data_IF_040591551272
#
_entry.id   IF_040591551272
#
_cell.length_a   1.000
_cell.length_b   1.000
_cell.length_c   1.000
_cell.angle_alpha   90.00
_cell.angle_beta   90.00
_cell.angle_gamma   90.00
#
_symmetry.space_group_name_H-M   'P 1'
#
loop_
_entity.id
_entity.type
_entity.pdbx_description
1 polymer ?
#
# COMPACT_ATOMS: atom_id res chain seq x y z
N UNK A 1 -36.12 57.22 29.41
CA UNK A 1 -34.92 57.66 29.89
C UNK A 1 -33.82 57.26 28.81
N UNK A 2 -34.04 58.39 28.02
CA UNK A 2 -33.07 59.60 27.82
C UNK A 2 -31.88 59.19 27.07
N UNK A 3 -31.84 60.04 26.37
CA UNK A 3 -30.83 60.24 25.38
C UNK A 3 -29.47 61.05 25.83
N UNK A 4 -28.28 61.27 25.41
CA UNK A 4 -27.40 61.85 24.48
C UNK A 4 -26.20 61.80 23.37
N UNK A 5 -26.14 62.07 22.30
CA UNK A 5 -24.94 62.82 21.59
C UNK A 5 -23.55 62.44 21.40
N UNK A 6 -23.12 61.81 20.49
CA UNK A 6 -21.49 62.27 20.03
C UNK A 6 -21.64 62.85 18.48
N UNK A 7 -20.96 63.59 18.29
CA UNK A 7 -20.82 64.34 16.64
C UNK A 7 -19.76 63.85 15.59
N UNK A 8 -20.07 63.48 14.61
CA UNK A 8 -19.19 64.11 13.36
C UNK A 8 -17.82 63.19 12.89
N UNK A 9 -17.61 63.19 11.47
CA UNK A 9 -17.39 64.07 10.63
C UNK A 9 -17.34 63.05 9.28
N UNK A 10 -17.54 64.13 8.17
CA UNK A 10 -17.93 64.01 6.66
C UNK A 10 -16.68 63.85 6.01
N UNK A 11 -16.54 63.18 4.93
CA UNK A 11 -15.81 62.89 3.47
C UNK A 11 -16.24 62.43 2.36
N UNK A 12 -15.78 62.58 0.83
CA UNK A 12 -17.11 62.89 0.20
C UNK A 12 -17.56 61.73 -0.84
N UNK A 13 -18.07 61.96 -2.43
CA UNK A 13 -18.14 61.09 -3.15
C UNK A 13 -17.38 61.17 -3.94
N UNK A 14 -16.71 60.01 -5.17
CA UNK A 14 -16.01 59.77 -6.06
C UNK A 14 -16.92 59.90 -7.67
N UNK A 15 -16.70 60.38 -8.21
CA UNK A 15 -17.07 60.14 -9.68
C UNK A 15 -16.13 59.94 -10.99
N UNK A 16 -15.96 58.96 -11.76
CA UNK A 16 -16.02 59.51 -13.25
C UNK A 16 -14.60 59.41 -13.82
N UNK A 17 -14.40 58.31 -14.39
CA UNK A 17 -13.96 58.04 -16.14
C UNK A 17 -13.00 59.26 -16.49
N UNK A 18 -11.48 58.46 -17.00
CA UNK A 18 -11.40 58.96 -18.41
C UNK A 18 -10.71 57.78 -19.15
N UNK A 19 -10.91 58.01 -20.51
CA UNK A 19 -10.68 56.83 -22.06
C UNK A 19 -9.12 56.85 -21.97
N UNK A 20 -9.13 55.59 -22.74
CA UNK A 20 -7.92 55.03 -23.25
C UNK A 20 -7.45 56.05 -24.52
N UNK A 21 -6.20 55.80 -24.67
CA UNK A 21 -6.06 55.33 -26.41
C UNK A 21 -5.21 54.35 -26.69
N UNK A 22 -4.83 53.95 -27.65
CA UNK A 22 -4.43 52.57 -28.14
C UNK A 22 -2.87 52.60 -28.78
N UNK A 23 -2.15 51.06 -28.46
CA UNK A 23 -1.31 51.08 -29.38
C UNK A 23 -1.08 49.54 -29.53
N UNK A 24 -1.35 49.02 -31.06
CA UNK A 24 -0.95 47.77 -31.55
C UNK A 24 0.67 47.50 -32.30
N UNK A 25 0.57 46.52 -32.60
CA UNK A 25 1.49 44.96 -31.71
C UNK A 25 3.03 44.69 -31.87
N UNK A 26 3.63 44.02 -31.08
CA UNK A 26 4.69 43.20 -31.51
C UNK A 26 4.46 41.62 -31.64
N UNK A 27 4.47 41.47 -32.73
CA UNK A 27 4.68 40.05 -33.00
C UNK A 27 5.77 39.64 -32.32
N UNK A 28 5.62 38.09 -31.81
CA UNK A 28 6.96 37.35 -31.39
C UNK A 28 6.09 36.52 -30.75
N UNK A 29 6.06 34.62 -31.22
CA UNK A 29 6.25 33.52 -30.38
C UNK A 29 5.15 33.01 -30.44
N UNK A 30 5.05 31.87 -31.21
CA UNK A 30 3.86 31.02 -31.76
C UNK A 30 3.91 30.03 -30.52
N UNK A 31 2.58 29.42 -30.22
CA UNK A 31 2.46 28.57 -29.42
C UNK A 31 3.07 27.39 -30.08
N UNK A 32 3.41 26.15 -28.62
CA UNK A 32 2.75 25.07 -28.69
C UNK A 32 2.88 25.09 -27.21
N UNK A 33 1.32 24.90 -27.04
CA UNK A 33 1.12 24.24 -25.62
C UNK A 33 1.78 22.83 -25.15
N UNK A 34 2.23 22.99 -24.03
CA UNK A 34 2.53 21.70 -23.33
C UNK A 34 0.94 21.34 -22.81
N UNK A 35 0.81 20.57 -23.81
CA UNK A 35 -0.42 19.43 -23.31
C UNK A 35 0.31 18.46 -22.12
N UNK A 36 0.15 19.21 -21.06
CA UNK A 36 0.03 18.49 -19.74
C UNK A 36 -0.48 16.79 -20.49
N UNK A 37 0.07 15.82 -20.03
CA UNK A 37 -1.07 14.78 -20.65
C UNK A 37 -1.00 14.04 -19.17
N UNK A 38 -2.21 14.95 -18.50
CA UNK A 38 -2.06 14.54 -17.08
C UNK A 38 -3.34 12.82 -17.83
N UNK A 39 -2.58 11.40 -17.13
CA UNK A 39 -3.34 10.38 -17.67
C UNK A 39 -4.60 10.00 -17.22
N UNK A 40 -5.93 10.15 -18.31
CA UNK A 40 -7.13 9.18 -17.73
C UNK A 40 -6.52 8.71 -16.23
N UNK A 41 -7.55 8.89 -15.75
CA UNK A 41 -7.74 8.39 -14.06
C UNK A 41 -8.59 6.76 -14.39
N UNK A 42 -7.41 5.97 -14.52
CA UNK A 42 -8.09 4.74 -15.07
C UNK A 42 -6.96 3.84 -15.30
N UNK A 43 -5.73 4.02 -15.99
CA UNK A 43 -4.73 3.37 -16.39
C UNK A 43 -3.78 2.76 -15.21
N UNK A 44 -4.24 1.90 -15.04
CA UNK A 44 -3.33 0.94 -13.93
C UNK A 44 -2.14 0.78 -14.82
N UNK A 45 -0.91 1.21 -14.17
CA UNK A 45 0.14 0.99 -15.17
C UNK A 45 0.64 -0.21 -15.42
N UNK A 46 1.02 -0.22 -16.58
CA UNK A 46 1.57 -1.79 -16.73
C UNK A 46 2.12 -2.76 -16.07
N UNK A 47 3.35 -2.14 -15.37
CA UNK A 47 3.82 -2.81 -14.36
C UNK A 47 2.88 -3.13 -13.27
N UNK A 48 1.89 -2.60 -12.66
CA UNK A 48 1.05 -2.88 -11.77
C UNK A 48 -0.03 -4.21 -12.39
N UNK A 49 -0.61 -4.03 -13.42
CA UNK A 49 -1.18 -5.00 -14.20
C UNK A 49 -0.49 -6.45 -13.99
N UNK A 50 0.77 -6.15 -14.70
CA UNK A 50 1.73 -7.41 -14.57
C UNK A 50 2.05 -7.88 -12.88
N UNK A 51 2.15 -7.30 -12.02
CA UNK A 51 2.23 -7.66 -10.28
C UNK A 51 1.12 -8.34 -10.03
N UNK A 52 -0.17 -7.86 -10.46
CA UNK A 52 -1.68 -7.97 -10.30
C UNK A 52 -1.92 -9.17 -10.91
N UNK A 53 -1.48 -9.75 -11.97
CA UNK A 53 -1.33 -10.59 -13.37
C UNK A 53 -2.81 -10.81 -13.79
N UNK A 54 -3.19 -9.02 -13.93
CA UNK A 54 -4.72 -8.89 -14.53
C UNK A 54 -6.07 -9.00 -13.79
N UNK A 55 -5.77 -8.77 -12.94
CA UNK A 55 -6.65 -8.81 -11.64
C UNK A 55 -7.49 -7.59 -11.68
N UNK A 56 -6.77 -6.65 -12.00
CA UNK A 56 -7.48 -4.94 -11.82
C UNK A 56 -8.48 -5.12 -13.39
N UNK A 57 -7.87 -5.39 -14.33
CA UNK A 57 -8.64 -5.87 -15.48
C UNK A 57 -10.37 -6.71 -15.23
N UNK A 58 -9.83 -7.66 -14.46
CA UNK A 58 -11.38 -8.44 -14.13
C UNK A 58 -12.02 -8.37 -13.04
N UNK A 59 -11.53 -7.28 -12.17
CA UNK A 59 -12.44 -6.30 -11.55
C UNK A 59 -13.19 -5.49 -12.45
N UNK A 60 -12.70 -4.29 -12.65
CA UNK A 60 -13.15 -3.59 -14.04
C UNK A 60 -14.32 -4.05 -15.02
N UNK A 61 -14.09 -5.50 -15.00
CA UNK A 61 -14.90 -6.32 -16.46
C UNK A 61 -15.81 -6.67 -15.49
N UNK A 62 -16.09 -6.77 -14.14
CA UNK A 62 -17.39 -7.34 -13.56
C UNK A 62 -18.39 -6.53 -12.97
N UNK A 63 -19.24 -6.71 -13.49
CA UNK A 63 -20.93 -5.83 -13.25
C UNK A 63 -21.10 -5.39 -12.16
N UNK A 64 -20.95 -4.51 -11.56
CA UNK A 64 -20.97 -3.82 -10.22
C UNK A 64 -19.87 -3.61 -9.66
N UNK A 65 -18.76 -4.22 -9.29
CA UNK A 65 -17.64 -3.80 -9.22
C UNK A 65 -17.11 -2.34 -9.10
N UNK A 66 -16.99 -1.50 -8.10
CA UNK A 66 -16.67 -0.12 -8.44
C UNK A 66 -15.32 0.45 -7.62
N UNK A 67 -14.97 1.40 -7.91
CA UNK A 67 -13.80 1.92 -6.75
C UNK A 67 -12.60 1.00 -6.78
N UNK A 68 -11.95 0.58 -7.95
CA UNK A 68 -10.87 -0.09 -8.12
C UNK A 68 -9.83 0.72 -7.71
N UNK A 69 -8.74 0.83 -6.48
CA UNK A 69 -8.40 1.72 -6.17
C UNK A 69 -6.99 1.13 -5.68
N UNK A 70 -5.58 1.12 -6.80
CA UNK A 70 -4.35 0.82 -5.90
C UNK A 70 -3.36 1.90 -5.46
N UNK A 71 -2.57 1.77 -4.22
CA UNK A 71 -2.13 2.43 -3.91
C UNK A 71 -1.04 2.33 -4.33
N UNK A 72 0.30 2.74 -5.44
CA UNK A 72 1.69 2.83 -5.40
C UNK A 72 2.30 3.16 -3.70
N UNK A 73 3.36 2.05 -4.09
CA UNK A 73 4.10 2.97 -3.00
C UNK A 73 5.70 2.68 -3.70
N UNK A 74 6.20 3.85 -3.59
CA UNK A 74 7.62 3.68 -4.08
C UNK A 74 8.81 2.78 -3.84
N UNK A 75 9.48 2.42 -4.69
CA UNK A 75 10.56 1.53 -4.55
C UNK A 75 11.20 1.09 -2.89
N UNK A 76 11.10 0.33 -2.40
CA UNK A 76 12.18 0.05 -1.13
C UNK A 76 13.66 0.43 -1.59
N UNK A 77 14.45 1.13 -0.68
CA UNK A 77 16.10 1.54 -0.78
C UNK A 77 16.65 0.12 -0.53
N UNK A 78 17.65 -0.47 -0.93
CA UNK A 78 19.00 -1.53 -1.01
C UNK A 78 19.01 -1.70 0.75
N UNK A 79 19.30 -0.26 1.12
CA UNK A 79 20.04 -0.30 2.58
C UNK A 79 18.56 -0.58 3.69
N UNK A 80 17.34 -0.66 3.52
CA UNK A 80 16.33 -0.32 3.75
C UNK A 80 16.02 -2.36 4.39
N UNK A 81 16.11 -2.79 2.74
CA UNK A 81 16.13 -4.12 2.82
C UNK A 81 17.09 -4.85 3.75
N UNK A 82 18.65 -4.28 3.64
CA UNK A 82 19.43 -4.99 4.18
C UNK A 82 19.73 -4.73 5.70
N UNK A 83 19.34 -4.03 6.17
CA UNK A 83 18.98 -3.30 8.02
C UNK A 83 18.00 -3.65 8.33
N UNK A 84 16.39 -4.15 7.56
CA UNK A 84 15.78 -5.08 8.06
C UNK A 84 15.98 -6.65 8.45
N UNK A 85 16.64 -7.33 7.37
CA UNK A 85 17.54 -7.99 7.39
C UNK A 85 18.62 -8.90 8.54
N UNK A 86 19.72 -7.76 8.32
CA UNK A 86 20.49 -7.64 10.11
C UNK A 86 19.43 -7.42 11.42
N UNK A 87 18.66 -6.54 11.41
CA UNK A 87 17.36 -6.69 12.35
C UNK A 87 17.11 -7.78 13.01
N UNK A 88 16.43 -8.28 11.87
CA UNK A 88 15.77 -9.88 12.17
C UNK A 88 16.19 -10.71 11.81
N UNK A 89 18.11 -10.65 11.52
CA UNK A 89 18.72 -11.77 11.28
C UNK A 89 18.33 -12.76 10.35
N UNK A 90 17.51 -12.46 9.41
CA UNK A 90 16.92 -13.18 8.42
C UNK A 90 16.98 -12.55 7.29
N UNK A 91 17.56 -13.66 6.07
CA UNK A 91 17.62 -13.02 4.43
C UNK A 91 16.10 -13.41 3.57
N UNK A 92 15.48 -12.51 3.15
CA UNK A 92 13.97 -12.17 2.05
C UNK A 92 14.60 -13.01 1.57
N UNK A 93 13.76 -14.04 0.67
CA UNK A 93 14.14 -14.56 -0.84
C UNK A 93 14.19 -13.72 -1.73
N UNK A 94 14.92 -14.06 -3.01
CA UNK A 94 14.90 -13.26 -3.87
C UNK A 94 14.42 -12.64 -4.74
N UNK A 95 12.94 -12.81 -4.71
CA UNK A 95 11.53 -12.75 -5.67
C UNK A 95 11.57 -11.60 -4.75
N UNK A 96 11.07 -11.41 -3.01
CA UNK A 96 10.65 -10.68 -2.54
C UNK A 96 11.74 -9.54 -2.19
N UNK A 97 12.79 -9.72 -2.32
CA UNK A 97 13.32 -8.89 -2.25
C UNK A 97 13.71 -7.88 -3.69
N UNK A 98 13.22 -8.58 -4.72
CA UNK A 98 12.72 -7.86 -6.04
C UNK A 98 11.81 -6.87 -6.33
N UNK A 99 10.73 -7.75 -5.25
CA UNK A 99 9.16 -7.04 -4.96
C UNK A 99 9.47 -6.08 -4.69
N UNK A 100 10.14 -5.60 -2.90
CA UNK A 100 10.73 -4.39 -2.33
C UNK A 100 11.15 -3.72 -3.59
N UNK A 101 12.78 -4.10 -4.26
CA UNK A 101 13.29 -3.11 -4.50
C UNK A 101 12.42 -2.58 -6.01
N UNK A 102 11.23 -3.04 -6.41
CA UNK A 102 10.11 -2.40 -7.08
C UNK A 102 8.98 -1.87 -6.99
N UNK A 103 8.52 -2.23 -5.83
CA UNK A 103 7.20 -1.27 -4.89
C UNK A 103 7.79 -2.15 -3.37
N UNK A 104 7.93 -0.87 -2.84
CA UNK A 104 7.78 -1.11 -0.99
C UNK A 104 6.49 -1.28 -0.38
N UNK A 105 6.02 -2.51 -0.90
CA UNK A 105 4.53 -3.14 -0.40
C UNK A 105 3.34 -2.67 -1.80
N UNK A 106 2.10 -3.20 -1.40
CA UNK A 106 1.46 -3.20 -1.95
C UNK A 106 0.01 -3.03 -1.48
N UNK A 107 -0.99 -2.15 -2.19
CA UNK A 107 -2.29 -2.13 -1.24
C UNK A 107 -3.08 -1.41 -2.35
N UNK A 108 -4.63 -2.73 -2.82
CA UNK A 108 -5.54 -2.66 -3.54
C UNK A 108 -6.95 -2.76 -2.88
N UNK A 109 -7.43 -2.17 -3.43
CA UNK A 109 -9.20 -2.07 -2.70
C UNK A 109 -10.15 -2.02 -3.89
N UNK A 110 -10.97 -2.73 -3.39
CA UNK A 110 -12.17 -2.66 -4.53
C UNK A 110 -13.88 -2.62 -4.03
N UNK A 111 -14.30 -2.03 -4.24
CA UNK A 111 -15.42 -2.14 -3.77
C UNK A 111 -17.09 -2.01 -5.03
N UNK A 112 -17.85 -2.49 -4.23
CA UNK A 112 -19.14 -2.91 -5.17
C UNK A 112 -20.69 -2.02 -4.77
N UNK A 113 -21.37 -1.47 -6.37
CA UNK A 113 -21.66 -0.96 -5.60
C UNK A 113 -23.38 -1.96 -5.95
N UNK A 114 -24.13 -1.69 -4.42
CA UNK A 114 -25.22 -2.57 -4.64
C UNK A 114 -26.10 -1.31 -4.37
N UNK A 115 -26.89 -1.24 -5.38
CA UNK A 115 -28.39 0.26 -5.55
C UNK A 115 -27.46 1.60 -5.40
N UNK A 116 -27.79 2.36 -4.29
CA UNK A 116 -27.52 3.76 -4.02
C UNK A 116 -26.20 3.55 -2.91
N UNK A 117 -25.78 2.25 -2.50
CA UNK A 117 -24.76 1.85 -1.48
C UNK A 117 -23.16 2.08 -2.52
N UNK A 118 -22.13 1.87 -1.74
CA UNK A 118 -21.05 1.53 -2.34
C UNK A 118 -20.39 0.86 -0.69
N UNK A 119 -19.81 -0.41 -1.18
CA UNK A 119 -20.02 -1.36 -0.13
C UNK A 119 -18.23 -1.88 -0.25
N UNK A 120 -17.36 -1.80 0.35
CA UNK A 120 -15.96 -2.41 0.72
C UNK A 120 -16.24 -4.07 0.51
N UNK A 121 -15.82 -4.59 -1.17
CA UNK A 121 -15.82 -6.13 -1.19
C UNK A 121 -14.55 -6.52 -0.38
N UNK A 122 -13.25 -6.20 -0.99
CA UNK A 122 -12.04 -6.68 -1.04
C UNK A 122 -11.02 -5.62 -0.69
N UNK A 123 -9.71 -6.16 0.19
CA UNK A 123 -8.30 -5.67 -0.22
C UNK A 123 -7.10 -6.58 -0.15
N UNK A 124 -6.49 -6.29 -0.80
CA UNK A 124 -5.19 -7.14 -1.25
C UNK A 124 -3.95 -5.56 -0.85
N UNK A 125 -3.66 -6.67 0.07
CA UNK A 125 -2.19 -5.65 0.75
C UNK A 125 -1.10 -6.71 0.95
N UNK A 126 0.35 -6.18 0.68
CA UNK A 126 1.82 -6.03 1.02
C UNK A 126 1.71 -5.08 1.83
N UNK A 127 2.13 -5.60 2.95
CA UNK A 127 2.76 -4.57 3.89
C UNK A 127 4.75 -4.07 3.53
N UNK A 128 4.86 -2.86 3.37
CA UNK A 128 6.11 -2.11 3.44
C UNK A 128 7.01 -3.06 4.43
N UNK A 129 8.64 -3.23 3.91
CA UNK A 129 9.81 -3.85 4.54
C UNK A 129 9.47 -3.66 6.02
N UNK A 130 9.55 -2.36 6.63
CA UNK A 130 9.60 -1.55 7.89
C UNK A 130 8.23 -2.24 8.43
N UNK A 131 7.48 -2.41 8.04
CA UNK A 131 6.14 -2.76 8.57
C UNK A 131 6.27 -4.05 8.27
N UNK A 132 6.92 -4.93 8.22
CA UNK A 132 7.11 -6.63 8.48
C UNK A 132 6.85 -6.99 9.86
N UNK A 133 5.98 -7.33 10.28
CA UNK A 133 5.88 -7.75 11.59
C UNK A 133 6.53 -9.47 12.10
N UNK A 134 7.67 -9.44 13.06
CA UNK A 134 7.74 -11.29 13.34
C UNK A 134 6.49 -11.46 14.43
N UNK A 135 6.43 -12.52 13.55
CA UNK A 135 4.96 -13.32 14.14
C UNK A 135 5.39 -14.02 15.19
N UNK A 136 5.10 -13.56 16.91
CA UNK A 136 5.69 -14.29 17.76
C UNK A 136 4.59 -15.72 18.46
N UNK A 137 4.94 -16.72 18.34
CA UNK A 137 3.89 -17.84 18.36
C UNK A 137 3.57 -17.79 19.66
N UNK A 138 3.62 -17.15 21.00
CA UNK A 138 2.92 -16.49 21.95
C UNK A 138 2.62 -14.77 21.63
N UNK A 139 1.16 -15.12 21.09
CA UNK A 139 0.76 -13.70 21.50
C UNK A 139 1.10 -13.13 22.70
N UNK A 140 1.17 -11.90 23.58
CA UNK A 140 1.20 -11.86 24.89
C UNK A 140 -0.46 -11.61 25.55
N UNK A 141 -0.97 -11.88 25.06
CA UNK A 141 -2.47 -11.79 24.94
C UNK A 141 -2.90 -13.38 24.71
N UNK A 142 -2.50 -14.42 24.86
CA UNK A 142 -3.12 -15.74 24.71
C UNK A 142 -3.38 -15.78 25.99
N UNK A 143 -4.86 -16.19 26.03
CA UNK A 143 -5.57 -16.69 27.37
C UNK A 143 -4.68 -18.61 27.58
N UNK A 144 -4.00 -19.14 28.40
CA UNK A 144 -3.66 -20.11 28.08
C UNK A 144 -3.94 -21.53 27.44
N UNK A 145 -4.89 -21.36 27.03
CA UNK A 145 -5.31 -22.63 26.22
C UNK A 145 -6.10 -21.73 24.43
N UNK A 146 -5.13 -20.47 24.29
CA UNK A 146 -5.96 -20.02 23.34
C UNK A 146 -5.09 -21.06 21.95
N UNK A 147 -5.66 -21.05 20.73
CA UNK A 147 -4.98 -21.62 19.73
C UNK A 147 -3.91 -21.39 19.20
N UNK A 148 -2.51 -21.96 19.36
CA UNK A 148 -1.49 -21.20 18.90
C UNK A 148 -0.74 -21.46 17.58
N UNK A 149 0.07 -20.85 16.87
CA UNK A 149 0.77 -21.56 15.50
C UNK A 149 0.98 -22.71 15.23
N UNK A 150 1.25 -23.34 16.59
CA UNK A 150 1.75 -24.70 16.64
C UNK A 150 0.77 -25.68 16.40
N UNK A 151 -0.34 -25.17 16.84
CA UNK A 151 -1.69 -25.81 16.81
C UNK A 151 -1.91 -26.72 15.28
N UNK A 152 -1.60 -25.99 14.24
CA UNK A 152 -1.52 -26.07 13.22
C UNK A 152 -0.61 -26.95 12.82
N UNK A 153 -0.09 -27.55 13.22
CA UNK A 153 1.04 -28.62 12.90
C UNK A 153 0.44 -30.15 12.97
N UNK A 154 0.22 -30.59 11.70
CA UNK A 154 -0.68 -31.92 11.94
C UNK A 154 0.36 -33.05 12.38
N UNK A 155 0.18 -33.66 13.40
CA UNK A 155 1.16 -34.65 13.72
C UNK A 155 1.20 -36.47 12.81
N UNK A 156 0.72 -35.91 11.60
CA UNK A 156 -0.20 -37.18 11.34
C UNK A 156 0.75 -38.06 9.96
N UNK A 157 2.02 -37.03 9.26
CA UNK A 157 2.39 -37.69 8.00
C UNK A 157 3.74 -37.71 8.29
N UNK A 158 4.52 -39.00 8.41
CA UNK A 158 5.85 -39.70 8.05
C UNK A 158 6.51 -39.24 6.84
N UNK A 159 7.44 -38.85 6.70
CA UNK A 159 8.41 -37.79 5.88
C UNK A 159 7.75 -39.53 4.57
N UNK A 160 7.29 -38.96 3.64
CA UNK A 160 7.62 -39.51 2.06
C UNK A 160 8.79 -38.50 1.67
N UNK A 161 9.84 -39.47 1.21
CA UNK A 161 11.26 -38.27 0.80
C UNK A 161 11.22 -37.68 -0.24
N UNK A 162 9.97 -37.39 -0.70
CA UNK A 162 10.29 -36.65 -2.37
C UNK A 162 9.62 -35.54 -1.91
N UNK A 163 8.77 -34.95 -1.02
CA UNK A 163 8.22 -33.43 -0.71
C UNK A 163 9.10 -32.53 -0.30
N UNK A 164 8.82 -31.29 -0.45
CA UNK A 164 9.25 -30.19 -0.15
C UNK A 164 8.83 -30.06 1.54
N UNK A 165 10.10 -30.22 2.22
CA UNK A 165 9.75 -30.08 4.09
C UNK A 165 8.91 -29.03 4.36
N UNK A 166 7.73 -29.78 4.77
CA UNK A 166 6.77 -28.96 5.17
C UNK A 166 7.25 -27.59 6.21
N UNK A 167 6.77 -26.48 5.82
CA UNK A 167 7.08 -25.83 6.92
C UNK A 167 6.09 -25.90 8.27
N UNK A 168 7.60 -25.93 9.23
CA UNK A 168 7.04 -25.56 10.50
C UNK A 168 6.58 -24.61 11.33
N UNK A 169 5.77 -24.80 12.03
CA UNK A 169 5.31 -23.25 12.74
C UNK A 169 5.33 -23.33 14.18
N UNK A 170 5.99 -24.47 14.51
CA UNK A 170 6.65 -24.51 16.02
C UNK A 170 8.24 -23.66 15.97
N UNK A 171 8.83 -23.56 17.08
CA UNK A 171 9.97 -22.36 17.48
C UNK A 171 11.11 -22.80 17.20
N UNK A 172 11.25 -23.35 15.52
CA UNK A 172 12.09 -23.86 15.02
C UNK A 172 12.28 -23.07 13.38
N UNK A 173 11.04 -22.05 13.51
CA UNK A 173 10.66 -21.06 12.42
C UNK A 173 10.57 -19.42 13.28
N UNK A 174 11.07 -18.82 12.30
CA UNK A 174 10.76 -17.67 11.89
C UNK A 174 9.40 -17.20 11.37
N UNK A 175 8.82 -16.80 11.54
CA UNK A 175 7.51 -16.16 10.53
C UNK A 175 7.05 -14.75 10.51
N UNK A 176 6.99 -14.16 9.74
CA UNK A 176 7.08 -12.35 8.85
C UNK A 176 5.60 -12.46 8.48
N UNK A 177 4.60 -11.50 9.48
CA UNK A 177 3.73 -11.33 8.45
C UNK A 177 3.72 -10.24 7.17
N UNK A 178 3.52 -11.02 6.05
CA UNK A 178 3.11 -9.77 4.76
C UNK A 178 1.86 -9.19 4.82
N UNK A 179 0.86 -9.95 5.06
CA UNK A 179 -0.77 -9.17 5.15
C UNK A 179 -1.10 -9.52 6.67
N UNK A 180 -1.72 -8.81 6.98
CA UNK A 180 -3.16 -9.13 7.85
C UNK A 180 -4.26 -9.27 7.55
N UNK A 181 -4.66 -9.38 6.07
CA UNK A 181 -6.08 -9.55 5.43
C UNK A 181 -6.96 -9.22 6.19
N UNK A 182 -6.97 -7.88 6.48
CA UNK A 182 -8.38 -7.21 7.22
C UNK A 182 -8.70 -8.03 8.61
N UNK A 183 -8.19 -9.14 9.52
CA UNK A 183 -8.19 -9.65 10.40
C UNK A 183 -8.53 -11.17 10.33
N UNK A 184 -8.95 -11.81 8.82
CA UNK A 184 -9.43 -12.48 8.55
C UNK A 184 -9.11 -14.17 8.46
N UNK A 185 -6.92 -13.23 8.22
CA UNK A 185 -6.33 -14.33 7.82
C UNK A 185 -5.07 -13.79 8.03
N UNK A 186 -3.61 -14.41 7.79
CA UNK A 186 -2.10 -13.99 7.58
C UNK A 186 -1.73 -14.18 6.86
N UNK A 187 -1.54 -14.14 5.71
CA UNK A 187 -0.33 -14.21 4.74
C UNK A 187 0.77 -13.93 5.33
N UNK A 188 2.27 -15.01 5.44
CA UNK A 188 3.25 -14.86 6.36
C UNK A 188 4.20 -15.70 5.33
N UNK A 189 5.77 -15.23 5.80
CA UNK A 189 6.98 -15.73 5.03
C UNK A 189 7.44 -16.65 6.55
N UNK A 190 7.80 -18.03 6.02
CA UNK A 190 8.31 -18.71 7.04
C UNK A 190 9.66 -19.21 6.65
N UNK A 191 10.89 -18.89 7.74
CA UNK A 191 12.14 -19.33 7.50
C UNK A 191 12.17 -20.39 8.67
N UNK A 192 12.77 -21.52 8.10
CA UNK A 192 13.50 -22.38 8.92
C UNK A 192 14.39 -21.59 10.05
N UNK A 193 14.72 -21.51 11.12
CA UNK A 193 15.52 -21.02 12.00
C UNK A 193 16.68 -22.30 12.14
N UNK A 194 18.00 -21.86 11.05
CA UNK A 194 19.25 -22.43 10.97
C UNK A 194 19.83 -22.13 12.55
N UNK A 195 19.88 -24.17 13.12
CA UNK A 195 21.24 -24.14 13.34
C UNK A 195 22.33 -23.59 12.90
N UNK A 196 23.34 -22.81 13.23
CA UNK A 196 24.59 -22.42 12.25
C UNK A 196 25.50 -23.69 11.88
N UNK A 197 24.92 -24.34 10.63
CA UNK A 197 25.30 -25.61 10.65
C UNK A 197 26.18 -24.99 9.17
N UNK A 198 27.71 -25.73 9.68
CA UNK A 198 28.75 -25.18 8.82
C UNK A 198 28.58 -25.14 7.71
N UNK A 199 29.30 -23.77 7.00
CA UNK A 199 29.92 -23.76 5.62
C UNK A 199 30.88 -25.24 5.17
N UNK A 200 30.20 -26.10 4.71
CA UNK A 200 31.24 -27.30 4.24
C UNK A 200 31.08 -26.84 2.54
N UNK A 201 32.89 -26.00 2.31
CA UNK A 201 32.74 -25.95 0.98
C UNK A 201 33.73 -27.32 0.70
#
# INVERSE_FOLDING_TARGET
MAEPLGRHSALPPAPLSRSVPAAAPAARGAGTRAMEDTPPPGCSKPHLEKLTLGITRILESSPGVTEVTIIEKPPAERHMISSWEQKNNCVLPEDVKNFYLMTNGFHMTWSVKLDEHTIPLGSMAINSIAKLTQLNQSSVYSLPNAPTLADLEDDALEASENQPEKPHFDSRSVIFELDPCNGNGKVCLVYKRGKPGKLTT
#
